data_IF_432157799478
#
_entry.id   IF_432157799478
#
_cell.length_a   1.000
_cell.length_b   1.000
_cell.length_c   1.000
_cell.angle_alpha   90.00
_cell.angle_beta   90.00
_cell.angle_gamma   90.00
#
_symmetry.space_group_name_H-M   'P 1'
#
loop_
_entity.id
_entity.type
_entity.pdbx_description
1 polymer ?
#
# COMPACT_ATOMS: atom_id res chain seq x y z
N UNK A 1 -60.94 -0.69 -17.24
CA UNK A 1 -59.82 -2.08 -17.16
C UNK A 1 -58.40 -1.64 -17.05
N UNK A 2 -57.59 -1.65 -15.94
CA UNK A 2 -56.27 -0.49 -16.37
C UNK A 2 -55.12 -1.78 -15.58
N UNK A 3 -54.46 -2.58 -15.79
CA UNK A 3 -53.63 -3.45 -15.69
C UNK A 3 -52.40 -2.60 -15.20
N UNK A 4 -52.18 -2.75 -13.58
CA UNK A 4 -50.62 -2.28 -13.26
C UNK A 4 -50.31 -3.65 -13.30
N UNK A 5 -48.65 -3.51 -13.87
CA UNK A 5 -47.34 -4.26 -14.17
C UNK A 5 -46.53 -3.57 -12.94
N UNK A 6 -46.12 -4.23 -11.79
CA UNK A 6 -45.48 -4.66 -11.27
C UNK A 6 -43.87 -4.86 -11.82
N UNK A 7 -43.27 -4.19 -11.97
CA UNK A 7 -41.44 -4.78 -12.18
C UNK A 7 -40.85 -4.68 -10.89
N UNK A 8 -40.64 -6.13 -10.62
CA UNK A 8 -40.07 -6.26 -9.64
C UNK A 8 -38.28 -6.24 -10.14
N UNK A 9 -37.65 -5.17 -9.31
CA UNK A 9 -36.24 -4.59 -9.16
C UNK A 9 -35.74 -5.37 -8.27
N UNK A 10 -35.24 -6.54 -9.03
CA UNK A 10 -33.88 -7.56 -8.43
C UNK A 10 -32.96 -6.92 -7.90
N UNK A 11 -32.47 -6.57 -6.82
CA UNK A 11 -31.10 -6.13 -6.04
C UNK A 11 -30.12 -7.30 -7.27
N UNK A 12 -29.27 -6.97 -7.73
CA UNK A 12 -28.58 -7.70 -7.77
C UNK A 12 -27.53 -7.61 -6.21
N UNK A 13 -27.32 -8.90 -6.04
CA UNK A 13 -26.58 -9.52 -4.60
C UNK A 13 -25.07 -8.85 -5.09
N UNK A 14 -24.61 -8.27 -4.26
CA UNK A 14 -23.12 -8.15 -4.57
C UNK A 14 -22.05 -9.77 -4.64
N UNK A 15 -21.70 -9.73 -5.45
CA UNK A 15 -20.86 -11.12 -5.66
C UNK A 15 -19.93 -11.48 -4.32
N UNK A 16 -20.36 -12.48 -3.56
CA UNK A 16 -19.09 -13.20 -2.83
C UNK A 16 -17.95 -12.87 -3.30
N UNK A 17 -16.97 -11.94 -2.68
CA UNK A 17 -15.34 -12.17 -2.77
C UNK A 17 -14.94 -13.51 -2.14
N UNK A 18 -14.97 -14.41 -2.72
CA UNK A 18 -13.95 -16.21 -3.14
C UNK A 18 -13.26 -16.14 -1.89
N UNK A 19 -13.50 -16.91 -0.77
CA UNK A 19 -12.07 -17.06 0.18
C UNK A 19 -11.14 -17.33 -0.56
N UNK A 20 -9.98 -16.89 -0.31
CA UNK A 20 -8.77 -17.14 -1.23
C UNK A 20 -8.66 -18.63 -1.06
N UNK A 21 -8.21 -19.21 -1.81
CA UNK A 21 -7.65 -20.80 -1.72
C UNK A 21 -6.56 -21.39 -1.33
N UNK A 22 -5.89 -20.29 -0.58
CA UNK A 22 -4.11 -20.60 -0.77
C UNK A 22 -3.97 -20.16 0.87
N UNK A 23 -3.34 -21.59 1.49
CA UNK A 23 -3.05 -21.68 2.88
C UNK A 23 -2.09 -20.65 2.70
N UNK A 24 -1.89 -19.47 3.60
CA UNK A 24 -0.90 -18.43 3.97
C UNK A 24 0.20 -19.40 5.04
N UNK A 25 1.37 -18.92 5.04
CA UNK A 25 2.24 -19.66 6.05
C UNK A 25 1.86 -18.47 7.30
N UNK A 26 2.50 -19.99 8.25
CA UNK A 26 2.17 -19.23 9.60
C UNK A 26 2.58 -18.29 10.15
N UNK A 27 1.79 -16.99 10.77
CA UNK A 27 1.80 -15.79 11.30
C UNK A 27 1.30 -14.92 10.27
N UNK A 28 1.02 -15.28 9.55
CA UNK A 28 0.65 -14.60 8.23
C UNK A 28 -1.14 -14.47 8.28
N UNK A 29 -1.98 -13.26 7.65
CA UNK A 29 -3.05 -13.20 7.46
C UNK A 29 -3.45 -12.20 6.15
N UNK A 30 -4.86 -12.07 5.88
CA UNK A 30 -5.11 -11.16 4.69
C UNK A 30 -5.44 -10.22 5.62
N UNK A 31 -5.46 -8.58 5.30
CA UNK A 31 -5.40 -7.72 5.99
C UNK A 31 -7.47 -7.37 5.78
N UNK A 32 -7.70 -7.92 4.71
CA UNK A 32 -9.48 -7.68 4.70
C UNK A 32 -10.09 -8.53 5.47
N UNK A 33 -9.49 -9.44 6.39
CA UNK A 33 -10.18 -10.90 7.19
C UNK A 33 -9.98 -9.82 8.65
N UNK A 34 -9.26 -9.10 8.75
CA UNK A 34 -8.90 -8.28 9.80
C UNK A 34 -9.80 -7.05 10.19
N UNK A 35 -9.88 -6.40 9.11
CA UNK A 35 -10.16 -4.99 8.81
C UNK A 35 -11.35 -4.93 7.98
N UNK A 36 -12.67 -5.16 8.58
CA UNK A 36 -13.63 -5.08 7.14
C UNK A 36 -13.85 -3.90 5.88
N UNK A 37 -13.62 -2.70 6.36
CA UNK A 37 -13.85 -1.84 5.28
C UNK A 37 -12.55 -0.92 4.78
N UNK A 38 -11.33 -1.87 4.90
CA UNK A 38 -10.30 -1.66 4.22
C UNK A 38 -10.48 -1.41 2.67
N UNK A 39 -9.53 -0.51 2.41
CA UNK A 39 -9.35 -0.66 0.98
C UNK A 39 -8.40 -1.15 0.22
N UNK A 40 -8.14 -1.71 -0.84
CA UNK A 40 -7.26 -2.28 -1.28
C UNK A 40 -6.87 -1.83 -3.03
N UNK A 41 -5.88 -0.91 -3.45
CA UNK A 41 -5.31 -0.25 -3.88
C UNK A 41 -4.08 -0.90 -4.32
N UNK A 42 -3.74 -2.51 -4.80
CA UNK A 42 -2.28 -2.99 -4.78
C UNK A 42 -1.97 -2.85 -5.71
N UNK A 43 -1.27 -1.61 -5.63
CA UNK A 43 -0.50 -1.13 -7.00
C UNK A 43 0.62 -2.01 -7.88
N UNK A 44 1.20 -3.08 -7.28
CA UNK A 44 2.29 -4.46 -7.76
C UNK A 44 1.33 -5.44 -8.21
N UNK A 45 0.02 -5.48 -7.78
CA UNK A 45 -0.93 -6.38 -8.91
C UNK A 45 -1.36 -6.05 -10.11
N UNK A 46 -0.88 -4.91 -10.80
CA UNK A 46 -1.54 -3.74 -12.16
C UNK A 46 -0.37 -3.36 -12.55
N UNK A 47 -0.63 -2.70 -13.89
CA UNK A 47 0.62 -2.08 -14.50
C UNK A 47 0.67 -0.37 -13.73
N UNK A 48 -0.47 -0.21 -13.27
CA UNK A 48 -0.04 1.29 -12.84
C UNK A 48 0.95 1.60 -11.25
N UNK A 49 2.52 1.43 -11.36
CA UNK A 49 3.01 1.00 -10.73
C UNK A 49 4.19 2.37 -11.66
N UNK A 50 5.65 2.11 -10.66
CA UNK A 50 6.60 2.96 -11.22
C UNK A 50 7.35 1.85 -12.10
N UNK A 51 7.05 0.54 -12.15
CA UNK A 51 7.93 -0.36 -13.03
C UNK A 51 7.17 -0.38 -14.63
N UNK A 52 5.41 0.07 -14.71
CA UNK A 52 4.70 -0.03 -15.47
C UNK A 52 4.89 -1.32 -16.36
N UNK A 53 4.58 -2.13 -15.40
CA UNK A 53 4.09 -3.88 -15.48
C UNK A 53 3.67 -4.27 -14.28
N UNK A 54 3.01 -5.70 -13.52
CA UNK A 54 2.67 -6.66 -12.91
C UNK A 54 3.56 -6.95 -12.31
N UNK A 55 4.46 -6.87 -11.32
CA UNK A 55 5.17 -7.20 -10.32
C UNK A 55 5.51 -8.57 -10.16
N UNK A 56 6.52 -8.97 -10.16
CA UNK A 56 6.81 -10.53 -10.04
C UNK A 56 6.01 -10.78 -8.57
N UNK A 57 5.61 -12.08 -8.58
CA UNK A 57 4.98 -12.71 -6.81
C UNK A 57 3.95 -12.04 -6.69
N UNK A 58 3.14 -11.25 -7.32
CA UNK A 58 1.19 -10.08 -7.30
C UNK A 58 0.98 -11.44 -8.27
N UNK A 59 0.28 -12.42 -7.48
CA UNK A 59 -1.16 -13.08 -8.26
C UNK A 59 -2.45 -12.60 -8.20
N UNK A 60 -2.80 -11.69 -7.34
CA UNK A 60 -3.57 -11.26 -6.87
C UNK A 60 -3.54 -9.51 -6.15
N UNK A 61 -4.20 -9.16 -5.87
CA UNK A 61 -4.49 -7.51 -5.73
C UNK A 61 -4.76 -7.94 -3.83
N UNK A 62 -4.14 -8.37 -3.18
CA UNK A 62 -4.54 -8.82 -1.92
C UNK A 62 -2.97 -8.13 -1.10
N UNK A 63 -3.53 -7.67 0.17
CA UNK A 63 -2.90 -6.87 1.51
C UNK A 63 -2.19 -7.80 2.71
N UNK A 64 -1.35 -8.89 2.48
CA UNK A 64 -0.71 -9.92 3.10
C UNK A 64 0.20 -9.28 3.86
N UNK A 65 -0.24 -9.53 5.55
CA UNK A 65 0.57 -8.69 6.63
C UNK A 65 0.71 -10.18 7.64
N UNK A 66 1.86 -10.16 8.57
CA UNK A 66 2.09 -10.46 9.96
C UNK A 66 1.22 -10.02 10.71
N UNK A 67 0.69 -11.68 11.43
CA UNK A 67 -0.92 -10.90 12.15
C UNK A 67 -0.58 -9.94 13.20
N UNK A 68 0.53 -9.64 14.16
CA UNK A 68 0.89 -8.08 14.77
C UNK A 68 0.44 -7.55 14.06
N UNK A 69 1.06 -7.21 13.03
CA UNK A 69 1.02 -5.66 12.21
C UNK A 69 -0.47 -5.80 11.58
N UNK A 70 -1.87 -6.51 11.45
CA UNK A 70 -2.85 -6.73 10.67
C UNK A 70 -3.49 -5.93 11.87
N UNK A 71 -3.04 -6.85 13.67
CA UNK A 71 -4.29 -5.96 14.93
C UNK A 71 -3.81 -5.01 14.94
N UNK A 72 -2.05 -4.23 14.72
CA UNK A 72 -1.89 -2.84 14.90
C UNK A 72 -2.54 -1.94 14.06
N UNK A 73 -2.52 -2.84 12.73
CA UNK A 73 -3.20 -2.24 11.54
C UNK A 73 -4.86 -1.85 11.76
N UNK A 74 -5.21 -2.93 12.87
CA UNK A 74 -6.77 -2.92 12.90
C UNK A 74 -7.08 -1.27 14.18
N UNK A 75 -6.16 -1.44 14.97
CA UNK A 75 -6.45 -0.12 16.02
C UNK A 75 -6.38 0.92 15.19
N UNK A 76 -5.33 1.08 14.01
CA UNK A 76 -5.40 2.50 13.06
C UNK A 76 -6.35 2.81 13.02
N UNK A 77 -7.24 1.68 12.36
CA UNK A 77 -8.14 1.78 11.12
C UNK A 77 -9.50 2.48 11.77
N UNK A 78 -9.22 1.40 13.19
CA UNK A 78 -10.60 1.92 14.11
C UNK A 78 -10.48 3.73 15.03
N UNK A 79 -8.94 4.14 14.73
CA UNK A 79 -8.81 5.41 15.41
C UNK A 79 -9.53 6.23 14.26
N UNK A 80 -9.12 5.82 13.18
CA UNK A 80 -9.02 6.43 11.47
C UNK A 80 -10.75 6.54 11.55
N UNK A 81 -11.42 5.75 11.69
CA UNK A 81 -12.79 5.68 11.36
C UNK A 81 -13.51 6.10 12.60
N UNK A 82 -13.17 6.20 13.97
CA UNK A 82 -13.58 7.58 14.87
C UNK A 82 -14.00 8.67 14.44
N UNK A 83 -12.58 9.16 13.32
CA UNK A 83 -12.50 10.74 12.92
C UNK A 83 -13.19 10.52 11.09
N UNK A 84 -13.92 9.51 11.17
CA UNK A 84 -14.30 10.12 9.39
C UNK A 84 -13.60 9.33 8.31
N UNK A 85 -12.49 8.65 8.70
CA UNK A 85 -11.74 8.11 7.47
C UNK A 85 -11.45 6.62 7.32
N UNK A 86 -10.99 6.04 6.42
CA UNK A 86 -10.66 4.32 6.41
C UNK A 86 -9.54 4.63 5.56
N UNK A 87 -8.58 3.60 5.63
CA UNK A 87 -7.57 2.67 4.97
C UNK A 87 -7.89 2.46 4.48
N UNK A 88 -6.47 2.50 3.08
CA UNK A 88 -6.63 2.25 1.36
C UNK A 88 -5.26 1.94 1.91
N UNK A 89 -4.62 0.60 1.57
CA UNK A 89 -3.27 -0.12 1.31
C UNK A 89 -3.14 0.09 -0.14
N UNK A 90 -1.73 0.44 -0.14
CA UNK A 90 -0.90 0.25 -1.52
C UNK A 90 -0.44 -1.10 -1.73
N UNK A 91 0.38 -1.32 -0.34
CA UNK A 91 1.53 -2.83 -0.77
C UNK A 91 1.58 -3.12 0.98
N UNK A 92 1.71 -3.80 1.09
CA UNK A 92 1.88 -4.69 2.62
C UNK A 92 3.18 -5.79 2.45
N UNK A 93 2.88 -7.11 2.53
CA UNK A 93 3.74 -7.89 2.36
C UNK A 93 4.34 -7.85 0.65
N UNK A 94 5.51 -8.31 0.78
CA UNK A 94 5.88 -7.87 -0.65
C UNK A 94 7.24 -9.10 -0.59
N UNK A 95 7.23 -9.95 -1.69
CA UNK A 95 7.39 -10.86 -1.68
C UNK A 95 9.02 -11.06 -2.40
N UNK A 96 10.24 -11.58 -2.37
CA UNK A 96 12.10 -10.92 -2.47
C UNK A 96 11.76 -11.00 -4.04
N UNK A 97 10.88 -12.03 -4.62
CA UNK A 97 10.99 -12.02 -6.15
C UNK A 97 10.41 -10.37 -6.73
N UNK A 98 9.40 -9.96 -6.44
CA UNK A 98 9.49 -8.79 -6.31
C UNK A 98 10.56 -7.48 -6.25
N UNK A 99 11.22 -7.37 -4.86
CA UNK A 99 12.25 -6.53 -4.61
C UNK A 99 13.52 -6.92 -5.99
N UNK A 100 13.57 -8.20 -6.57
CA UNK A 100 14.52 -8.30 -7.21
C UNK A 100 14.17 -8.17 -8.56
N UNK A 101 12.93 -7.86 -8.99
CA UNK A 101 12.02 -7.08 -10.20
C UNK A 101 12.72 -5.86 -10.13
N UNK A 102 12.21 -4.58 -8.86
CA UNK A 102 12.57 -3.88 -8.94
C UNK A 102 14.42 -3.01 -9.11
N UNK A 103 15.33 -4.00 -8.80
CA UNK A 103 16.52 -4.17 -8.93
C UNK A 103 16.76 -4.47 -10.43
N UNK A 104 16.75 -5.16 -11.21
CA UNK A 104 16.69 -5.66 -12.41
C UNK A 104 16.10 -4.20 -13.44
N UNK A 105 14.66 -3.85 -12.78
CA UNK A 105 14.30 -3.09 -13.82
C UNK A 105 14.90 -1.60 -13.67
N UNK A 106 15.13 -1.30 -12.74
CA UNK A 106 16.50 0.11 -12.29
C UNK A 106 17.38 0.06 -13.11
N UNK A 107 18.25 -1.41 -13.72
CA UNK A 107 18.90 -1.24 -14.63
C UNK A 107 18.89 -1.37 -16.30
N UNK A 108 17.51 -0.89 -16.17
CA UNK A 108 17.27 -0.97 -17.98
C UNK A 108 16.44 0.23 -17.82
N UNK A 109 18.41 1.00 -18.81
CA UNK A 109 18.25 2.10 -18.81
C UNK A 109 17.14 3.21 -19.43
N UNK A 110 16.68 2.59 -20.57
CA UNK A 110 15.93 2.55 -21.41
C UNK A 110 14.40 2.65 -21.43
N UNK A 111 13.88 2.14 -20.30
CA UNK A 111 12.71 1.75 -19.96
C UNK A 111 12.16 3.14 -19.08
N UNK A 112 11.77 3.78 -19.62
CA UNK A 112 11.61 5.53 -18.62
C UNK A 112 9.98 5.86 -19.17
N UNK A 113 9.26 4.77 -19.19
CA UNK A 113 7.95 5.07 -19.44
C UNK A 113 6.80 6.01 -18.25
N UNK A 114 6.75 5.25 -17.09
CA UNK A 114 6.65 5.83 -16.03
C UNK A 114 7.50 6.89 -14.80
N UNK A 115 8.29 7.80 -16.02
CA UNK A 115 8.82 9.15 -15.34
C UNK A 115 8.20 10.09 -14.72
N UNK A 116 7.50 10.01 -15.97
CA UNK A 116 6.98 11.66 -15.68
C UNK A 116 5.98 11.45 -13.89
N UNK A 117 6.02 10.65 -13.82
CA UNK A 117 4.74 9.97 -12.78
C UNK A 117 5.11 9.93 -11.72
N UNK A 118 6.05 9.23 -11.58
CA UNK A 118 7.10 8.68 -10.55
C UNK A 118 8.31 9.07 -10.17
N UNK A 119 9.16 9.45 -10.89
CA UNK A 119 10.17 9.72 -10.66
C UNK A 119 10.45 10.58 -11.84
N UNK A 120 10.14 11.98 -11.76
CA UNK A 120 10.45 13.00 -12.73
C UNK A 120 11.56 13.75 -12.59
N UNK A 121 12.19 13.60 -10.94
CA UNK A 121 13.68 14.33 -10.99
C UNK A 121 14.48 13.57 -11.10
N UNK A 122 14.47 12.10 -11.76
CA UNK A 122 15.98 11.21 -12.04
C UNK A 122 15.72 11.24 -13.65
N UNK A 123 16.68 11.50 -14.27
CA UNK A 123 17.46 10.90 -15.73
C UNK A 123 17.78 9.59 -16.03
N UNK A 124 18.67 9.03 -14.50
CA UNK A 124 18.50 7.89 -14.56
C UNK A 124 18.12 6.83 -13.71
N UNK A 125 17.74 6.05 -13.64
CA UNK A 125 17.00 5.45 -12.46
C UNK A 125 17.68 4.21 -11.82
N UNK A 126 18.94 4.08 -11.96
CA UNK A 126 20.14 3.72 -11.36
C UNK A 126 20.12 3.94 -10.09
N UNK A 127 20.12 5.29 -10.03
CA UNK A 127 20.07 6.54 -8.56
C UNK A 127 19.16 6.21 -7.61
N UNK A 128 17.82 5.54 -8.08
CA UNK A 128 16.70 4.80 -6.77
C UNK A 128 17.13 4.58 -5.98
N UNK A 129 18.23 3.62 -6.46
CA UNK A 129 18.64 1.83 -5.50
C UNK A 129 19.65 3.21 -4.59
N UNK A 130 20.45 4.05 -5.59
CA UNK A 130 21.94 4.59 -4.99
C UNK A 130 21.61 5.33 -3.64
N UNK A 131 20.10 6.31 -4.01
CA UNK A 131 19.70 6.92 -2.82
C UNK A 131 18.89 5.86 -2.39
N UNK A 132 18.33 5.41 -2.50
CA UNK A 132 17.67 4.26 -1.07
C UNK A 132 15.98 4.08 -1.12
N UNK A 133 15.37 4.63 -2.40
CA UNK A 133 13.75 4.72 -3.22
C UNK A 133 13.94 2.74 -2.88
N UNK A 134 14.96 2.62 -3.73
CA UNK A 134 15.29 1.09 -4.40
C UNK A 134 15.67 0.13 -3.73
N UNK A 135 15.32 -0.86 -2.14
CA UNK A 135 16.43 -1.33 -1.31
C UNK A 135 16.33 -2.78 -1.97
N UNK A 136 17.44 -3.49 -1.94
CA UNK A 136 17.76 -4.76 -2.14
C UNK A 136 17.61 -5.37 -1.17
N UNK A 137 17.17 -5.22 -0.01
CA UNK A 137 16.53 -6.08 1.12
C UNK A 137 15.49 -4.82 1.79
N UNK A 138 14.33 -4.76 1.16
CA UNK A 138 13.46 -4.54 2.19
C UNK A 138 12.23 -4.54 3.21
N UNK A 139 11.77 -4.50 3.96
CA UNK A 139 11.33 -4.25 5.35
C UNK A 139 9.66 -4.73 4.79
N UNK A 140 8.89 -4.66 3.26
CA UNK A 140 8.23 -5.58 3.13
C UNK A 140 7.90 -6.99 3.02
N UNK A 141 9.67 -7.75 2.50
CA UNK A 141 9.97 -8.95 2.60
C UNK A 141 9.56 -9.65 3.86
N UNK A 142 9.57 -8.70 5.43
CA UNK A 142 8.97 -9.35 6.53
C UNK A 142 7.64 -9.54 6.73
N UNK A 143 6.95 -8.60 6.34
CA UNK A 143 5.15 -8.77 6.35
C UNK A 143 4.73 -7.92 7.52
N UNK A 144 5.82 -7.56 7.80
CA UNK A 144 5.39 -6.50 8.52
C UNK A 144 5.40 -4.42 8.46
N UNK A 145 5.74 -4.28 7.58
CA UNK A 145 6.06 -3.00 6.69
C UNK A 145 4.52 -2.98 6.00
N UNK A 146 3.72 -1.65 5.65
CA UNK A 146 2.90 -1.18 4.95
C UNK A 146 3.01 0.15 4.29
N UNK A 147 2.58 0.03 2.74
CA UNK A 147 2.25 1.11 2.39
C UNK A 147 0.89 2.07 2.14
N UNK A 148 0.40 2.78 2.61
CA UNK A 148 -0.47 3.29 2.74
C UNK A 148 -0.88 4.57 2.77
N UNK A 149 -2.53 4.88 2.47
CA UNK A 149 -2.49 6.23 2.47
C UNK A 149 -4.24 6.16 3.58
N UNK A 150 -5.00 7.54 3.83
CA UNK A 150 -6.13 7.43 4.33
C UNK A 150 -7.38 7.98 3.48
N UNK A 151 -8.53 7.06 3.41
CA UNK A 151 -9.48 7.98 2.33
C UNK A 151 -10.51 8.51 3.33
N UNK A 152 -11.84 9.56 2.72
CA UNK A 152 -12.83 9.92 3.44
C UNK A 152 -13.80 8.92 3.40
N UNK A 153 -14.63 8.90 3.75
CA UNK A 153 -16.08 7.26 3.63
C UNK A 153 -16.88 7.19 2.82
N UNK A 154 -16.54 7.47 1.63
CA UNK A 154 -16.90 7.31 0.39
C UNK A 154 -15.59 6.37 -0.35
N UNK A 155 -14.19 6.74 0.50
CA UNK A 155 -12.88 5.87 -0.52
C UNK A 155 -12.19 6.92 -1.56
N UNK A 156 -12.39 8.55 -0.89
CA UNK A 156 -11.42 9.25 -2.00
C UNK A 156 -10.29 9.40 -1.02
N UNK A 157 -9.54 9.04 -1.54
CA UNK A 157 -7.95 9.88 -0.64
C UNK A 157 -7.77 11.09 -0.62
N UNK A 158 -7.19 11.19 0.46
CA UNK A 158 -6.68 12.70 0.96
C UNK A 158 -5.74 13.02 0.12
N UNK A 159 -5.76 14.28 0.08
CA UNK A 159 -4.46 15.09 -0.89
C UNK A 159 -3.27 15.14 0.49
N UNK A 160 -2.11 14.43 -0.20
CA UNK A 160 -1.34 13.81 0.61
C UNK A 160 -0.05 14.92 -0.62
N UNK A 161 -0.06 15.43 -1.00
CA UNK A 161 0.59 16.64 -2.23
C UNK A 161 1.47 15.79 -2.93
N UNK A 162 1.68 14.39 -3.37
CA UNK A 162 2.03 13.51 -4.11
C UNK A 162 1.53 12.18 -4.40
N UNK A 163 2.03 11.50 -5.60
CA UNK A 163 1.16 9.94 -5.21
C UNK A 163 2.09 9.38 -4.40
N UNK A 164 1.44 7.78 -4.02
CA UNK A 164 2.59 6.66 -3.78
C UNK A 164 3.40 6.45 -4.67
N UNK A 165 4.60 5.94 -4.27
CA UNK A 165 5.75 5.91 -4.85
C UNK A 165 6.24 6.93 -5.73
N UNK A 166 5.79 8.37 -5.63
CA UNK A 166 6.63 9.29 -5.89
C UNK A 166 7.79 9.43 -5.34
N UNK A 167 9.05 9.11 -6.27
CA UNK A 167 10.69 8.59 -5.81
C UNK A 167 11.19 10.67 -6.21
N UNK A 168 11.21 11.52 -4.62
CA UNK A 168 11.42 12.78 -5.07
C UNK A 168 11.16 13.44 -3.51
N UNK A 169 12.14 14.10 -3.15
CA UNK A 169 11.62 15.23 -1.87
C UNK A 169 10.68 15.40 -1.32
N UNK A 170 9.70 15.88 -2.45
CA UNK A 170 8.27 16.50 -2.09
C UNK A 170 7.41 15.09 -1.68
N UNK A 171 8.10 13.81 -1.31
CA UNK A 171 7.44 12.59 -0.71
C UNK A 171 7.62 12.66 0.62
N UNK A 172 8.55 13.33 1.10
CA UNK A 172 9.51 13.46 2.49
C UNK A 172 8.57 13.81 3.53
N UNK A 173 8.27 13.46 4.97
CA UNK A 173 7.88 13.91 5.52
C UNK A 173 8.72 15.18 5.97
N UNK A 174 8.12 16.21 6.25
CA UNK A 174 8.41 17.97 6.54
C UNK A 174 8.63 18.22 5.27
N UNK A 175 8.39 17.68 3.82
CA UNK A 175 8.46 18.35 2.65
C UNK A 175 8.23 19.74 2.74
N UNK A 176 9.18 20.75 1.64
CA UNK A 176 8.61 22.36 1.63
C UNK A 176 7.48 22.05 -0.11
N UNK A 177 7.47 23.40 -0.52
CA UNK A 177 6.32 23.32 -1.34
C UNK A 177 5.26 22.62 -1.62
N UNK A 178 4.69 21.61 -0.52
CA UNK A 178 3.54 21.41 -0.16
C UNK A 178 2.83 22.50 0.29
N UNK A 179 1.19 21.95 0.64
CA UNK A 179 -0.06 23.36 1.00
C UNK A 179 -0.42 22.67 2.65
N UNK A 180 -0.56 23.19 3.50
CA UNK A 180 -0.86 23.15 5.07
C UNK A 180 -2.00 22.09 4.87
N UNK A 181 -2.86 22.09 3.89
CA UNK A 181 -3.85 20.13 4.57
C UNK A 181 -3.04 19.75 3.80
N UNK A 182 -2.36 19.61 3.25
CA UNK A 182 -1.59 17.94 2.63
C UNK A 182 -0.67 17.75 3.59
N UNK A 183 0.28 19.05 4.55
CA UNK A 183 1.03 18.68 5.38
C UNK A 183 0.30 17.91 6.64
N UNK A 184 -1.16 18.94 7.13
CA UNK A 184 -1.90 18.56 8.01
C UNK A 184 -2.42 16.79 7.66
N UNK A 185 -2.55 15.93 6.67
CA UNK A 185 -3.27 15.21 6.20
C UNK A 185 -1.69 13.75 6.29
N UNK A 186 -1.07 14.65 6.06
CA UNK A 186 0.27 13.53 6.54
C UNK A 186 0.58 13.46 8.05
N UNK A 187 0.69 14.68 8.57
CA UNK A 187 0.44 14.76 10.01
C UNK A 187 -0.32 13.31 10.74
N UNK A 188 -1.34 13.72 10.34
CA UNK A 188 -2.86 12.73 10.97
C UNK A 188 -2.52 11.25 10.86
N UNK A 189 -1.91 10.99 9.20
CA UNK A 189 -1.53 9.62 8.43
C UNK A 189 -0.56 8.89 10.26
N UNK A 190 0.51 10.07 9.92
CA UNK A 190 1.89 9.97 10.53
C UNK A 190 1.58 9.45 11.88
N UNK A 191 0.38 10.50 12.72
CA UNK A 191 0.63 10.30 14.42
C UNK A 191 -0.51 9.38 14.60
N UNK A 192 -1.15 8.72 13.73
CA UNK A 192 -2.38 7.68 14.20
C UNK A 192 -1.29 6.44 14.18
N UNK A 193 -0.73 6.51 12.99
CA UNK A 193 0.23 4.94 13.20
C UNK A 193 1.26 4.63 13.77
N UNK A 194 1.90 5.94 14.61
CA UNK A 194 2.27 6.39 15.45
C UNK A 194 2.39 5.59 17.00
N UNK A 195 1.12 6.36 17.22
CA UNK A 195 0.48 5.72 18.12
C UNK A 195 0.41 4.45 18.26
N UNK A 196 -0.47 3.67 17.53
CA UNK A 196 -0.45 1.99 17.05
C UNK A 196 0.60 1.32 16.83
N UNK A 197 2.00 2.23 16.90
CA UNK A 197 3.30 0.87 17.03
C UNK A 197 3.79 1.00 15.92
N UNK A 198 3.86 1.32 14.70
CA UNK A 198 4.19 1.54 13.93
C UNK A 198 5.25 3.27 13.85
N UNK A 199 6.33 3.00 13.13
CA UNK A 199 7.29 4.03 12.53
C UNK A 199 7.38 4.25 11.35
N UNK A 200 7.34 5.41 10.63
CA UNK A 200 7.57 6.11 9.68
C UNK A 200 8.99 6.19 9.06
N UNK A 201 8.93 6.10 7.92
CA UNK A 201 10.10 6.29 7.13
C UNK A 201 9.95 7.76 6.16
N UNK A 202 11.41 8.29 6.72
CA UNK A 202 11.55 10.05 6.65
C UNK A 202 11.00 10.12 5.30
N UNK A 203 11.81 9.32 3.94
CA UNK A 203 11.24 9.55 2.81
C UNK A 203 10.14 9.31 1.82
N UNK A 204 9.53 8.83 2.97
CA UNK A 204 8.23 8.08 1.71
C UNK A 204 7.17 8.58 2.94
N UNK A 205 6.12 9.55 2.83
CA UNK A 205 5.22 9.36 3.60
C UNK A 205 3.77 8.60 3.80
N UNK A 206 3.80 7.77 3.29
CA UNK A 206 2.85 6.37 2.92
C UNK A 206 3.45 5.35 3.34
N UNK A 207 4.92 5.28 4.14
CA UNK A 207 5.52 4.14 4.31
C UNK A 207 5.50 3.98 5.65
N UNK A 208 5.17 3.13 6.41
CA UNK A 208 5.23 2.41 7.49
C UNK A 208 5.87 0.97 8.24
N UNK A 209 6.53 0.96 8.93
CA UNK A 209 6.70 -0.38 9.63
C UNK A 209 6.50 -0.80 11.25
N UNK A 210 5.95 -1.64 11.57
CA UNK A 210 5.84 -2.13 13.03
C UNK A 210 7.13 -2.45 13.55
N UNK A 211 6.94 -1.51 15.25
CA UNK A 211 8.50 -1.60 15.82
C UNK A 211 7.83 -3.07 16.36
N UNK A 212 8.82 -4.05 16.58
CA UNK A 212 8.41 -4.87 17.60
C UNK A 212 8.13 -6.52 16.55
N UNK A 213 8.70 -6.06 15.12
CA UNK A 213 8.13 -7.41 13.96
C UNK A 213 8.73 -8.88 14.46
N UNK A 214 7.84 -9.70 14.25
CA UNK A 214 7.83 -10.52 15.00
C UNK A 214 8.67 -12.04 13.94
N UNK A 215 9.16 -11.40 12.82
CA UNK A 215 10.68 -12.14 11.64
C UNK A 215 11.51 -10.73 11.48
N UNK A 216 12.36 -10.65 12.55
CA UNK A 216 13.29 -9.35 12.28
C UNK A 216 14.26 -9.53 10.99
N UNK A 217 14.77 -10.84 11.06
CA UNK A 217 15.52 -11.42 10.16
C UNK A 217 15.30 -12.07 9.32
N UNK A 218 14.35 -12.19 8.75
CA UNK A 218 13.65 -13.45 7.83
C UNK A 218 13.06 -12.77 6.71
N UNK A 219 13.86 -13.00 5.57
CA UNK A 219 12.99 -12.11 4.31
C UNK A 219 11.54 -13.26 3.28
N UNK A 220 10.82 -13.19 3.38
CA UNK A 220 9.68 -14.31 2.72
C UNK A 220 9.67 -14.20 1.20
N UNK A 221 9.23 -15.41 0.81
CA UNK A 221 9.34 -15.40 -0.89
C UNK A 221 7.80 -16.29 -1.43
N UNK A 222 6.93 -15.91 -0.74
CA UNK A 222 5.87 -16.65 -1.23
C UNK A 222 5.04 -15.70 -2.18
N UNK A 223 4.20 -16.03 -2.65
CA UNK A 223 3.69 -15.38 -3.62
C UNK A 223 2.31 -14.61 -3.14
N UNK A 224 1.81 -13.09 -3.49
CA UNK A 224 0.22 -12.41 -3.29
C UNK A 224 -0.19 -13.48 -3.98
N UNK A 225 -1.29 -13.89 -3.37
CA UNK A 225 -2.46 -14.52 -4.17
C UNK A 225 -3.59 -14.84 -2.94
#
# INVERSE_FOLDING_TARGET
>A
MFMLLLSFLTAARAEDAAQPAHELPKGFCYAHEVIDDVILDIRYASAHNFVGDVIDGYEAPYAIMTNEAAQALKAAADEFRAMGYRVMIFDAYRPQSAVKHFVRWSQKKDDMRMRDEFYPEYKNKTLLVDEGYIARNSSHTRGSAIDMTITDMNGVPLDMGTGFDYFGKKAWHGAKGITPEQTANRELLREVMQRNGFRMFEKEWWHYKLLGEPFPDKSFNFPVK
#
